data_IF_604051761010
#
_entry.id   IF_604051761010
#
_cell.length_a   1.000
_cell.length_b   1.000
_cell.length_c   1.000
_cell.angle_alpha   90.00
_cell.angle_beta   90.00
_cell.angle_gamma   90.00
#
_symmetry.space_group_name_H-M   'P 1'
#
loop_
_entity.id
_entity.type
_entity.pdbx_description
1 polymer ?
#
# COMPACT_ATOMS: atom_id res chain seq x y z
N UNK A 1 4.78 14.76 -13.66
CA UNK A 1 5.74 14.50 -13.28
C UNK A 1 5.72 14.77 -11.53
N UNK A 2 6.13 13.67 -10.78
CA UNK A 2 5.32 13.37 -9.72
C UNK A 2 6.00 14.38 -8.35
N UNK A 3 7.17 14.74 -8.46
CA UNK A 3 7.59 15.75 -7.33
C UNK A 3 7.13 17.19 -7.84
N UNK A 4 7.02 17.53 -8.86
CA UNK A 4 6.65 18.71 -9.38
C UNK A 4 4.90 19.13 -9.11
N UNK A 5 3.83 18.20 -8.87
CA UNK A 5 2.76 18.46 -8.71
C UNK A 5 2.73 18.56 -6.59
N UNK A 6 3.67 17.37 -6.13
CA UNK A 6 3.75 17.18 -4.86
C UNK A 6 4.22 18.99 -4.45
N UNK A 7 5.42 19.59 -5.07
CA UNK A 7 6.08 20.84 -4.60
C UNK A 7 4.69 22.09 -4.56
N UNK A 8 4.19 21.91 -5.94
CA UNK A 8 2.58 22.72 -6.05
C UNK A 8 1.75 22.82 -5.10
N UNK A 9 1.42 21.15 -4.36
CA UNK A 9 0.91 20.88 -3.61
C UNK A 9 1.01 20.24 -2.01
N UNK A 10 2.35 21.09 -1.72
CA UNK A 10 2.53 20.04 -0.16
C UNK A 10 2.23 20.11 0.59
N UNK A 11 1.05 20.58 0.98
CA UNK A 11 -0.13 20.30 2.17
C UNK A 11 -0.96 18.82 1.80
N UNK A 12 -1.11 18.55 0.77
CA UNK A 12 -2.27 17.58 0.04
C UNK A 12 -1.43 16.49 -0.46
N UNK A 13 -0.34 16.59 -1.09
CA UNK A 13 0.36 15.69 -2.21
C UNK A 13 1.32 14.78 -1.37
N UNK A 14 1.74 13.99 -1.17
CA UNK A 14 2.52 12.92 -0.47
C UNK A 14 3.25 11.98 -1.63
N UNK A 15 4.34 12.54 -2.37
CA UNK A 15 4.97 11.46 -3.63
C UNK A 15 5.84 10.06 -3.17
N UNK A 16 5.41 9.39 -3.95
CA UNK A 16 5.81 7.94 -3.28
C UNK A 16 6.66 8.11 -4.97
N UNK A 17 7.59 6.90 -4.88
CA UNK A 17 8.77 6.90 -6.25
C UNK A 17 8.27 5.63 -6.83
N UNK A 18 8.04 5.43 -8.07
CA UNK A 18 8.23 3.57 -8.70
C UNK A 18 9.36 3.50 -9.27
N UNK A 19 9.57 2.16 -8.17
CA UNK A 19 11.00 1.21 -8.72
C UNK A 19 10.80 0.12 -9.40
N UNK A 20 11.40 -0.55 -10.50
CA UNK A 20 11.30 -1.71 -11.33
C UNK A 20 12.24 -2.30 -10.60
N UNK A 21 11.54 -3.50 -9.61
CA UNK A 21 12.51 -4.01 -9.12
C UNK A 21 13.00 -5.45 -10.39
N UNK A 22 14.49 -5.96 -10.48
CA UNK A 22 14.66 -6.85 -11.41
C UNK A 22 15.08 -5.97 -12.59
N UNK A 23 15.21 -4.78 -12.42
CA UNK A 23 15.69 -3.69 -14.17
C UNK A 23 16.18 -2.75 -13.22
N UNK A 24 16.06 -1.61 -12.21
CA UNK A 24 16.58 -0.53 -11.67
C UNK A 24 17.66 -1.52 -10.76
N UNK A 25 18.57 -0.71 -10.03
CA UNK A 25 19.87 -0.44 -9.43
C UNK A 25 19.06 -0.50 -7.93
N UNK A 26 19.65 -0.75 -6.66
CA UNK A 26 19.40 -0.79 -5.26
C UNK A 26 19.88 0.87 -4.99
N UNK A 27 20.91 1.86 -5.24
CA UNK A 27 20.93 2.85 -5.19
C UNK A 27 20.05 4.06 -5.80
N UNK A 28 19.03 3.65 -6.39
CA UNK A 28 17.86 4.72 -6.91
C UNK A 28 17.25 5.32 -5.67
N UNK A 29 17.11 4.18 -4.95
CA UNK A 29 16.05 4.37 -3.31
C UNK A 29 17.13 5.56 -2.87
N UNK A 30 17.77 5.81 -2.65
CA UNK A 30 18.85 6.91 -1.84
C UNK A 30 18.61 8.04 -3.34
N UNK A 31 18.81 7.79 -4.29
CA UNK A 31 18.48 9.11 -5.32
C UNK A 31 16.82 9.79 -5.31
N UNK A 32 16.02 8.74 -5.30
CA UNK A 32 14.51 9.00 -5.09
C UNK A 32 14.43 9.79 -3.74
N UNK A 33 15.08 9.50 -2.51
CA UNK A 33 14.99 9.96 -1.15
C UNK A 33 15.60 11.53 -1.83
N UNK A 34 16.59 11.38 -1.70
CA UNK A 34 17.17 12.85 -2.43
C UNK A 34 16.60 13.68 -3.01
N UNK A 35 15.30 13.14 -4.20
CA UNK A 35 14.45 14.03 -4.46
C UNK A 35 13.06 14.53 -4.00
N UNK A 36 13.31 14.22 -2.90
CA UNK A 36 12.24 14.21 -1.68
C UNK A 36 11.03 13.60 -1.92
N UNK A 37 10.98 12.69 -2.58
CA UNK A 37 10.01 11.42 -2.42
C UNK A 37 10.14 10.51 -1.02
N UNK A 38 8.71 10.52 -0.44
CA UNK A 38 8.44 9.63 0.70
C UNK A 38 8.23 8.54 1.22
N UNK A 39 8.47 8.07 -0.36
CA UNK A 39 7.82 6.37 0.05
C UNK A 39 8.46 5.84 -1.16
N UNK A 40 8.40 4.33 -1.56
CA UNK A 40 8.19 3.88 -2.37
C UNK A 40 7.32 3.17 -3.09
N UNK A 41 7.00 2.49 -4.48
CA UNK A 41 5.52 2.21 -5.16
C UNK A 41 6.27 0.68 -5.61
N UNK A 42 6.38 -0.29 -5.43
CA UNK A 42 6.67 -1.42 -6.59
C UNK A 42 5.10 -2.04 -7.25
N UNK A 43 5.26 -2.33 -8.39
CA UNK A 43 4.44 -3.17 -8.91
C UNK A 43 5.57 -3.74 -10.46
N UNK A 44 4.88 -4.89 -10.95
CA UNK A 44 5.18 -5.10 -12.16
C UNK A 44 6.89 -5.54 -12.00
N UNK A 45 7.12 -6.22 -11.02
CA UNK A 45 8.41 -6.48 -10.97
C UNK A 45 9.09 -7.96 -11.55
N UNK A 46 10.00 -7.59 -12.21
CA UNK A 46 10.94 -8.62 -13.15
C UNK A 46 11.66 -9.79 -12.33
N UNK A 47 11.80 -9.86 -10.95
CA UNK A 47 12.00 -10.41 -9.80
C UNK A 47 10.83 -11.16 -8.95
N UNK A 48 10.53 -12.00 -8.00
CA UNK A 48 10.23 -12.09 -6.96
C UNK A 48 10.43 -11.22 -6.11
N UNK A 49 9.31 -10.56 -4.99
CA UNK A 49 9.69 -9.73 -3.85
C UNK A 49 10.28 -10.09 -2.99
N UNK A 50 10.25 -11.43 -2.73
CA UNK A 50 11.74 -11.93 -1.89
C UNK A 50 12.59 -12.32 -2.64
N UNK A 51 13.12 -12.16 -3.98
CA UNK A 51 14.58 -12.56 -4.53
C UNK A 51 15.40 -11.73 -3.66
N UNK A 52 16.34 -12.50 -3.56
CA UNK A 52 18.36 -11.75 -3.02
C UNK A 52 18.19 -10.81 -3.78
N UNK A 53 18.37 -10.53 -4.79
CA UNK A 53 18.41 -9.13 -5.65
C UNK A 53 17.05 -8.06 -5.17
N UNK A 54 16.54 -8.27 -4.70
CA UNK A 54 15.76 -7.10 -4.19
C UNK A 54 15.38 -6.69 -2.53
N UNK A 55 16.73 -7.73 -1.95
CA UNK A 55 16.89 -7.28 -0.51
C UNK A 55 17.82 -5.95 -0.59
N UNK A 56 18.27 -5.25 -0.97
CA UNK A 56 19.12 -4.10 -0.63
C UNK A 56 18.68 -3.03 -0.94
N UNK A 57 16.88 -3.35 -1.57
CA UNK A 57 16.33 -1.99 -1.93
C UNK A 57 15.66 -1.93 -0.88
N UNK A 58 15.12 -2.93 0.18
CA UNK A 58 14.80 -2.94 1.56
C UNK A 58 15.10 -2.60 2.51
N UNK A 59 16.97 -3.09 2.18
CA UNK A 59 17.62 -2.62 3.59
C UNK A 59 18.10 -0.50 3.72
N UNK A 60 17.95 -0.39 2.20
CA UNK A 60 18.16 1.13 2.53
C UNK A 60 16.71 1.92 2.18
N UNK A 61 15.83 0.96 2.25
CA UNK A 61 14.14 1.63 2.28
C UNK A 61 14.01 2.09 3.75
N UNK A 62 14.65 0.58 4.71
CA UNK A 62 14.83 0.99 6.30
C UNK A 62 15.08 1.88 6.89
N UNK A 63 16.58 2.04 6.11
CA UNK A 63 17.85 2.94 6.59
C UNK A 63 17.10 4.63 6.73
N UNK A 64 16.22 4.70 5.20
CA UNK A 64 16.32 6.00 4.90
C UNK A 64 14.35 6.25 5.56
N UNK A 65 14.04 5.43 6.02
CA UNK A 65 12.88 4.98 6.91
C UNK A 65 12.07 5.70 6.11
N UNK A 66 11.24 4.89 4.68
CA UNK A 66 10.63 4.91 3.83
C UNK A 66 9.84 3.90 3.42
N UNK A 67 8.60 4.11 3.79
CA UNK A 67 7.92 2.90 3.70
C UNK A 67 7.43 2.56 2.01
N UNK A 68 6.81 1.69 1.93
CA UNK A 68 6.90 1.12 0.74
C UNK A 68 5.06 -0.02 0.51
N UNK A 69 4.80 0.80 -0.72
CA UNK A 69 3.21 0.67 -1.08
C UNK A 69 3.56 -0.89 -2.16
N UNK A 70 3.10 -2.28 -1.85
CA UNK A 70 3.42 -2.84 -2.80
C UNK A 70 2.17 -3.21 -3.62
N UNK A 71 2.16 -3.55 -4.86
CA UNK A 71 0.72 -4.12 -5.94
C UNK A 71 1.06 -5.87 -5.09
N UNK A 72 0.22 -5.82 -4.65
CA UNK A 72 -0.08 -7.40 -4.26
C UNK A 72 -0.99 -8.31 -5.30
N UNK A 73 -1.01 -8.94 -6.23
CA UNK A 73 -2.27 -10.24 -6.89
C UNK A 73 -2.12 -10.16 -7.91
N UNK A 74 -3.17 -10.41 -8.75
CA UNK A 74 -3.06 -10.78 -10.04
C UNK A 74 -2.80 -9.26 -11.12
N UNK A 75 -2.33 -9.01 -11.76
CA UNK A 75 -2.33 -7.79 -13.10
C UNK A 75 -3.37 -8.33 -13.99
N UNK A 76 -4.10 -7.49 -14.62
CA UNK A 76 -4.61 -7.72 -15.78
C UNK A 76 -3.30 -7.70 -17.07
N UNK A 77 -3.69 -8.26 -17.71
CA UNK A 77 -2.43 -8.88 -18.86
C UNK A 77 -2.77 -7.37 -19.68
N UNK A 78 -1.54 -7.23 -20.24
CA UNK A 78 -1.09 -6.22 -21.36
C UNK A 78 0.02 -6.37 -22.13
N UNK A 79 -0.10 -6.18 -23.20
CA UNK A 79 1.20 -6.48 -24.43
C UNK A 79 2.29 -5.78 -24.17
N UNK A 80 3.23 -6.58 -23.42
CA UNK A 80 4.84 -5.85 -23.05
C UNK A 80 5.10 -6.80 -22.06
N UNK A 81 4.13 -7.01 -21.17
CA UNK A 81 4.60 -7.37 -19.69
C UNK A 81 5.08 -8.12 -19.95
N UNK A 82 6.39 -8.56 -18.95
CA UNK A 82 7.31 -9.71 -18.93
C UNK A 82 7.63 -9.80 -17.00
N UNK A 83 6.29 -9.82 -16.28
CA UNK A 83 5.98 -10.15 -15.48
C UNK A 83 5.17 -11.91 -14.71
N UNK A 84 5.28 -12.10 -13.76
CA UNK A 84 4.22 -12.85 -13.36
C UNK A 84 3.23 -12.42 -11.67
N UNK A 85 2.32 -12.52 -12.04
CA UNK A 85 1.66 -12.55 -10.66
C UNK A 85 2.14 -13.12 -9.80
N UNK A 86 2.83 -14.47 -9.59
CA UNK A 86 3.39 -15.05 -8.68
C UNK A 86 4.36 -14.29 -7.79
N UNK A 87 5.00 -13.25 -8.28
CA UNK A 87 6.54 -12.57 -8.23
C UNK A 87 5.74 -11.44 -7.11
N UNK A 88 4.28 -10.89 -7.14
CA UNK A 88 3.94 -10.40 -6.19
C UNK A 88 2.04 -10.85 -5.55
N UNK A 89 2.80 -11.98 -5.02
CA UNK A 89 1.64 -12.59 -3.82
C UNK A 89 2.06 -12.03 -2.65
N UNK A 90 1.43 -11.82 -2.06
CA UNK A 90 0.91 -11.13 -0.15
C UNK A 90 1.92 -11.45 0.65
N UNK A 91 2.04 -13.30 0.43
CA UNK A 91 2.70 -14.00 1.16
C UNK A 91 4.28 -13.91 1.02
N UNK A 92 4.96 -13.42 -0.24
CA UNK A 92 6.28 -13.20 -0.62
C UNK A 92 6.81 -11.56 0.96
N UNK A 93 6.37 -10.97 0.75
CA UNK A 93 6.35 -10.09 1.98
C UNK A 93 6.94 -10.68 3.47
N UNK A 94 6.16 -11.97 3.46
CA UNK A 94 6.55 -12.24 5.45
C UNK A 94 7.94 -12.14 6.11
N UNK A 95 8.35 -13.01 4.48
CA UNK A 95 10.04 -13.04 5.18
C UNK A 95 10.66 -11.42 4.99
N UNK A 96 10.47 -10.66 4.43
CA UNK A 96 10.82 -9.02 3.95
C UNK A 96 10.62 -8.51 5.48
N UNK A 97 9.13 -8.36 6.07
CA UNK A 97 8.51 -8.13 7.20
C UNK A 97 9.73 -8.19 8.16
N UNK A 98 9.61 -9.80 8.48
CA UNK A 98 10.76 -9.86 9.66
C UNK A 98 12.31 -10.19 10.02
N UNK A 99 12.63 -10.05 8.34
CA UNK A 99 14.41 -9.44 8.10
C UNK A 99 14.13 -8.26 8.19
N UNK A 100 13.14 -6.98 8.04
CA UNK A 100 13.43 -5.51 8.04
C UNK A 100 12.25 -5.05 8.82
N UNK A 101 12.10 -4.80 10.37
CA UNK A 101 10.92 -5.08 11.20
C UNK A 101 10.11 -3.38 11.58
N UNK A 102 11.55 -2.76 10.73
CA UNK A 102 11.22 -1.28 11.10
C UNK A 102 10.96 -1.08 9.43
N UNK A 103 11.13 -1.35 8.52
CA UNK A 103 10.63 -1.21 7.24
C UNK A 103 8.68 -1.26 7.28
N UNK A 104 8.18 -0.66 6.55
CA UNK A 104 6.65 -0.25 6.49
C UNK A 104 6.36 -0.31 5.61
N UNK A 105 5.23 -1.97 5.48
CA UNK A 105 5.07 -2.06 4.37
C UNK A 105 3.36 -2.46 4.01
N UNK A 106 2.49 -1.65 2.78
CA UNK A 106 1.33 -1.99 2.84
C UNK A 106 0.88 -2.77 1.64
N UNK A 107 -0.14 -3.83 1.83
CA UNK A 107 -0.36 -4.81 0.76
C UNK A 107 -1.56 -3.80 0.04
N UNK A 108 -1.33 -3.63 -1.26
CA UNK A 108 -2.60 -2.86 -2.30
C UNK A 108 -3.53 -3.72 -2.60
N UNK A 109 -4.76 -3.48 -2.53
CA UNK A 109 -6.04 -4.04 -2.70
C UNK A 109 -6.80 -5.53 -2.30
N UNK A 110 -6.16 -5.76 -0.72
CA UNK A 110 -5.96 -6.50 0.19
C UNK A 110 -5.67 -7.83 -0.67
N UNK A 111 -4.31 -7.76 -1.64
CA UNK A 111 -3.55 -8.73 -2.04
C UNK A 111 -4.41 -9.72 -3.30
N UNK A 112 -5.20 -8.89 -3.66
CA UNK A 112 -6.36 -9.84 -4.81
C UNK A 112 -5.84 -10.99 -5.56
N UNK A 113 -6.14 -12.46 -5.69
CA UNK A 113 -7.53 -12.72 -4.60
C UNK A 113 -6.99 -13.43 -3.29
N UNK A 114 -5.98 -13.26 -2.91
CA UNK A 114 -4.98 -13.78 -1.18
C UNK A 114 -5.97 -13.35 -0.49
N UNK A 115 -7.12 -12.59 0.01
CA UNK A 115 -7.68 -11.98 0.79
C UNK A 115 -7.27 -12.43 1.97
N UNK A 116 -7.26 -13.54 2.60
CA UNK A 116 -7.09 -13.70 3.86
C UNK A 116 -5.61 -14.34 4.09
N UNK A 117 -4.71 -14.28 3.47
CA UNK A 117 -3.70 -13.82 3.73
C UNK A 117 -2.67 -12.74 3.76
N UNK A 118 -3.70 -12.58 2.94
CA UNK A 118 -2.96 -10.27 3.39
C UNK A 118 -3.67 -9.91 4.58
N UNK A 119 -4.83 -10.21 4.73
CA UNK A 119 -5.55 -9.94 5.98
C UNK A 119 -4.88 -10.40 7.40
N UNK A 120 -4.40 -12.03 7.29
CA UNK A 120 -3.56 -12.47 8.11
C UNK A 120 -2.64 -12.15 8.52
N UNK A 121 -1.57 -11.76 7.04
CA UNK A 121 -0.10 -10.72 7.51
C UNK A 121 -0.45 -9.67 7.80
N UNK A 122 -1.39 -8.43 7.76
CA UNK A 122 -1.67 -7.39 8.69
C UNK A 122 -1.89 -7.54 10.18
N UNK A 123 -2.39 -8.67 10.10
CA UNK A 123 -2.50 -9.08 12.12
C UNK A 123 -1.55 -9.25 12.54
N UNK A 124 -0.70 -10.28 11.85
CA UNK A 124 0.58 -11.14 12.49
C UNK A 124 1.85 -10.14 12.59
N UNK A 125 1.54 -9.68 11.31
CA UNK A 125 3.10 -8.69 11.83
C UNK A 125 3.22 -7.16 11.50
N UNK A 126 3.64 -6.68 12.74
CA UNK A 126 3.49 -5.23 13.01
C UNK A 126 3.46 -4.34 11.96
N UNK A 127 4.66 -4.36 11.14
CA UNK A 127 4.91 -3.32 10.02
C UNK A 127 4.27 -3.51 8.75
N UNK A 128 3.17 -4.15 8.98
CA UNK A 128 2.26 -4.93 7.40
C UNK A 128 1.02 -4.00 7.62
N UNK A 129 0.57 -3.27 6.59
CA UNK A 129 -0.91 -2.30 6.50
C UNK A 129 -1.56 -3.04 5.71
N UNK A 130 -3.01 -3.06 4.87
CA UNK A 130 -3.62 -3.65 4.12
C UNK A 130 -4.35 -2.02 3.64
N UNK A 131 -4.86 -2.13 2.31
CA UNK A 131 -6.00 -1.62 1.78
C UNK A 131 -6.80 -2.19 0.71
N UNK A 132 -7.59 -1.69 0.83
CA UNK A 132 -9.01 -2.31 -0.11
C UNK A 132 -9.22 -1.42 -1.47
N UNK A 133 -8.68 -1.25 -1.98
CA UNK A 133 -9.02 -0.12 -2.77
C UNK A 133 -9.06 -1.08 -4.59
N UNK A 134 -9.73 -0.84 -5.51
CA UNK A 134 -10.06 -1.31 -6.58
C UNK A 134 -10.93 -0.46 -7.51
N UNK A 135 -11.14 -1.05 -8.50
CA UNK A 135 -11.91 -0.33 -9.93
C UNK A 135 -13.31 -0.19 -9.56
N UNK A 136 -14.38 1.08 -9.32
CA UNK A 136 -15.59 0.71 -9.22
C UNK A 136 -16.37 0.29 -10.00
N UNK A 137 -16.08 0.70 -11.59
CA UNK A 137 -16.59 0.18 -12.69
C UNK A 137 -16.31 -2.03 -12.83
N UNK A 138 -15.79 -2.24 -11.72
CA UNK A 138 -15.69 -4.35 -11.63
C UNK A 138 -15.06 -4.66 -10.49
N UNK A 139 -14.94 -5.81 -11.53
CA UNK A 139 -13.10 -7.13 -10.23
C UNK A 139 -13.84 -6.94 -9.30
N UNK A 140 -13.32 -7.68 -8.49
CA UNK A 140 -13.12 -7.85 -7.27
C UNK A 140 -13.68 -7.27 -6.18
N UNK A 141 -13.71 -5.55 -6.20
CA UNK A 141 -14.01 -4.71 -5.33
C UNK A 141 -15.73 -4.42 -5.39
N UNK A 142 -16.19 -4.38 -6.77
CA UNK A 142 -17.67 -4.40 -6.52
C UNK A 142 -18.04 -5.97 -6.48
N UNK A 143 -17.58 -6.84 -6.62
CA UNK A 143 -18.15 -8.68 -6.79
C UNK A 143 -18.09 -8.94 -4.85
N UNK A 144 -17.82 -7.78 -3.85
CA UNK A 144 -17.00 -8.56 -2.28
C UNK A 144 -18.17 -8.29 -1.41
N UNK A 145 -18.75 -8.72 -0.64
CA UNK A 145 -19.82 -8.16 0.14
C UNK A 145 -19.47 -7.44 1.72
N UNK A 146 -19.86 -6.80 2.00
CA UNK A 146 -19.60 -6.21 3.65
C UNK A 146 -19.52 -7.41 4.20
N UNK A 147 -20.35 -8.13 4.53
CA UNK A 147 -20.11 -9.66 4.96
C UNK A 147 -18.95 -10.71 5.27
N UNK A 148 -18.49 -10.57 3.60
CA UNK A 148 -17.14 -11.53 3.07
C UNK A 148 -16.10 -10.47 3.79
N UNK A 149 -16.08 -8.78 4.11
CA UNK A 149 -15.09 -8.05 4.43
C UNK A 149 -14.96 -8.39 5.78
N UNK A 150 -16.03 -8.18 6.66
CA UNK A 150 -16.42 -8.71 8.13
C UNK A 150 -15.75 -10.25 8.44
N UNK A 151 -15.55 -11.03 7.80
CA UNK A 151 -15.10 -12.32 7.83
C UNK A 151 -13.19 -11.98 7.99
N UNK A 152 -13.07 -11.59 7.43
CA UNK A 152 -11.05 -11.24 7.01
C UNK A 152 -11.22 -10.92 8.27
N UNK A 153 -11.53 -9.89 8.66
CA UNK A 153 -11.55 -8.49 9.93
C UNK A 153 -12.51 -8.94 11.54
N UNK A 154 -11.84 -10.26 11.40
CA UNK A 154 -13.06 -10.89 12.67
C UNK A 154 -12.35 -10.94 14.28
N UNK A 155 -10.78 -10.09 14.31
CA UNK A 155 -10.18 -9.95 15.31
C UNK A 155 -9.75 -8.53 15.70
N UNK A 156 -9.89 -8.42 17.02
CA UNK A 156 -9.74 -6.81 17.69
C UNK A 156 -8.79 -5.92 16.77
N UNK A 157 -8.92 -4.93 17.00
CA UNK A 157 -8.07 -3.99 16.20
C UNK A 157 -7.42 -3.52 15.28
N UNK A 158 -8.54 -4.38 14.22
CA UNK A 158 -8.30 -4.42 12.97
C UNK A 158 -8.58 -3.02 11.67
N UNK A 159 -9.02 -1.98 12.72
CA UNK A 159 -9.21 -0.70 11.92
C UNK A 159 -7.50 0.25 12.04
N UNK A 160 -7.04 -0.59 12.74
CA UNK A 160 -5.56 -0.05 12.90
C UNK A 160 -4.52 -0.70 11.55
N UNK A 161 -4.91 -1.39 10.71
CA UNK A 161 -3.62 -2.07 9.80
C UNK A 161 -4.33 -1.65 8.91
N UNK A 162 -5.83 -1.15 8.40
CA UNK A 162 -6.47 -0.85 7.14
C UNK A 162 -6.12 0.64 6.74
N UNK A 163 -5.41 1.10 5.99
CA UNK A 163 -5.30 2.05 5.42
C UNK A 163 -6.41 2.71 3.99
N UNK A 164 -7.10 3.58 4.21
CA UNK A 164 -7.99 4.13 3.13
C UNK A 164 -7.42 4.68 2.28
N UNK A 165 -7.64 3.94 0.69
CA UNK A 165 -7.05 4.57 -0.75
C UNK A 165 -8.21 4.29 -2.00
N UNK A 166 -8.27 4.79 -2.75
CA UNK A 166 -8.91 4.61 -3.99
C UNK A 166 -8.68 4.00 -4.85
N UNK A 167 -7.12 4.32 -5.42
CA UNK A 167 -6.68 3.55 -6.46
C UNK A 167 -7.15 3.64 -7.91
N UNK A 168 -7.71 5.23 -8.13
CA UNK A 168 -8.76 5.38 -9.62
C UNK A 168 -8.44 7.00 -9.75
N UNK A 169 -8.43 7.21 -11.08
CA UNK A 169 -8.89 8.60 -11.38
C UNK A 169 -9.41 9.40 -10.40
N UNK A 170 -9.36 10.86 -11.00
CA UNK A 170 -9.95 11.42 -9.76
C UNK A 170 -11.59 11.98 -10.17
N UNK A 171 -12.18 11.42 -11.05
CA UNK A 171 -13.57 11.31 -11.80
C UNK A 171 -14.27 10.28 -10.89
N UNK A 172 -13.54 8.95 -10.86
CA UNK A 172 -14.28 7.87 -10.27
C UNK A 172 -14.13 8.14 -8.23
N UNK A 173 -13.54 9.18 -8.26
CA UNK A 173 -13.36 9.14 -6.82
C UNK A 173 -14.18 8.92 -5.50
N UNK A 174 -15.43 9.73 -6.31
CA UNK A 174 -16.52 9.94 -5.42
C UNK A 174 -17.48 8.25 -5.30
N UNK A 175 -17.08 7.60 -6.56
CA UNK A 175 -17.65 6.34 -6.33
C UNK A 175 -17.23 5.09 -5.75
N UNK A 176 -15.76 5.31 -5.93
CA UNK A 176 -14.90 4.44 -4.76
C UNK A 176 -14.88 4.68 -3.52
N UNK A 177 -15.08 6.26 -3.18
CA UNK A 177 -15.58 6.19 -2.00
C UNK A 177 -16.89 5.78 -1.22
N UNK A 178 -17.25 5.96 -2.16
CA UNK A 178 -19.06 5.55 -1.68
C UNK A 178 -19.22 4.16 -1.66
N UNK A 179 -18.44 3.06 -2.73
CA UNK A 179 -17.70 2.07 -2.30
C UNK A 179 -17.15 1.10 -0.88
N UNK A 180 -16.22 1.76 -0.62
CA UNK A 180 -15.69 2.04 -0.20
C UNK A 180 -16.23 1.72 1.67
N UNK A 181 -16.81 3.06 1.64
CA UNK A 181 -18.29 3.06 3.07
C UNK A 181 -19.27 2.07 2.84
N UNK A 182 -20.04 1.30 1.64
CA UNK A 182 -20.28 0.15 1.81
C UNK A 182 -19.70 -1.21 2.22
N UNK A 183 -18.81 -1.09 1.51
CA UNK A 183 -17.94 -2.73 2.44
C UNK A 183 -17.63 -1.95 3.71
N UNK A 184 -17.42 -1.12 4.71
CA UNK A 184 -17.07 -1.02 5.96
C UNK A 184 -18.66 -0.99 6.51
N UNK A 185 -19.84 -0.72 6.10
CA UNK A 185 -20.73 -0.72 6.48
C UNK A 185 -21.20 -1.84 7.60
N UNK A 186 -20.79 -2.96 7.90
CA UNK A 186 -20.99 -4.13 8.55
C UNK A 186 -20.01 -4.03 9.52
N UNK A 187 -19.10 -3.08 9.16
CA UNK A 187 -18.28 -3.17 10.97
C UNK A 187 -18.75 -1.80 11.73
N UNK A 188 -19.62 -1.84 12.89
CA UNK A 188 -20.35 -0.85 13.33
C UNK A 188 -19.11 0.31 14.45
N UNK A 189 -18.50 0.59 13.32
CA UNK A 189 -17.28 1.36 13.19
C UNK A 189 -17.47 2.82 14.88
N UNK A 190 -16.68 2.73 15.60
CA UNK A 190 -17.10 4.29 16.60
C UNK A 190 -16.50 5.18 15.54
N UNK A 191 -16.74 6.52 16.01
CA UNK A 191 -15.50 7.37 15.26
C UNK A 191 -14.14 7.48 15.26
N UNK A 192 -13.18 6.86 16.38
CA UNK A 192 -11.73 6.53 16.72
C UNK A 192 -11.83 5.32 15.72
N UNK A 193 -12.50 4.47 15.23
CA UNK A 193 -11.88 3.68 14.34
C UNK A 193 -12.24 4.44 12.84
N UNK A 194 -13.21 4.55 12.50
CA UNK A 194 -13.02 5.64 11.08
C UNK A 194 -11.69 6.92 11.10
N UNK A 195 -11.57 7.03 11.99
CA UNK A 195 -10.17 7.84 11.93
C UNK A 195 -9.07 7.54 12.07
N UNK A 196 -9.15 5.94 12.59
CA UNK A 196 -7.76 5.31 12.17
C UNK A 196 -7.45 5.08 10.92
N UNK A 197 -9.00 4.05 9.99
CA UNK A 197 -8.55 3.76 8.49
C UNK A 197 -8.24 4.84 7.73
N UNK A 198 -9.26 6.37 8.00
CA UNK A 198 -9.55 7.19 7.01
C UNK A 198 -8.14 8.20 7.12
N UNK A 199 -7.66 8.45 8.03
CA UNK A 199 -6.55 9.47 8.59
C UNK A 199 -4.81 8.65 9.55
N UNK A 200 -5.37 8.04 10.49
CA UNK A 200 -4.15 7.57 11.58
C UNK A 200 -3.16 6.66 10.66
N UNK A 201 -3.81 5.62 10.24
CA UNK A 201 -2.68 4.46 9.88
C UNK A 201 -2.06 4.78 8.35
N UNK A 202 -2.44 5.71 7.63
CA UNK A 202 -1.24 6.50 6.68
C UNK A 202 -0.79 7.36 7.42
N UNK A 203 -0.86 8.44 8.17
CA UNK A 203 0.45 8.68 9.04
C UNK A 203 1.37 7.85 9.56
N UNK A 204 0.96 6.52 9.96
CA UNK A 204 1.49 5.99 10.94
C UNK A 204 2.65 4.85 9.74
N UNK A 205 2.27 4.72 8.46
CA UNK A 205 2.56 3.59 7.80
C UNK A 205 3.63 5.16 7.12
N UNK A 206 3.46 6.58 6.71
CA UNK A 206 3.93 7.10 6.23
C UNK A 206 5.43 8.09 6.97
N UNK A 207 4.73 7.56 8.76
CA UNK A 207 5.92 8.46 9.38
C UNK A 207 5.80 9.69 10.30
N UNK A 208 6.79 10.03 10.09
CA UNK A 208 6.90 11.26 10.84
C UNK A 208 7.57 12.08 9.59
N UNK A 209 6.88 12.17 8.92
CA UNK A 209 6.96 13.25 7.28
C UNK A 209 7.07 14.95 8.21
N UNK A 210 8.40 15.58 8.06
CA UNK A 210 8.25 16.86 7.96
C UNK A 210 7.47 17.64 6.85
N UNK A 211 6.10 18.38 7.02
CA UNK A 211 5.95 19.00 5.84
C UNK A 211 6.85 20.49 6.30
N UNK A 212 7.43 20.85 5.21
CA UNK A 212 7.62 21.99 5.19
C UNK A 212 6.45 23.04 5.37
N UNK A 213 6.39 23.40 5.94
CA UNK A 213 4.61 24.45 5.61
C UNK A 213 3.99 25.14 6.96
N UNK A 214 3.79 23.72 8.21
CA UNK A 214 3.01 23.79 8.81
C UNK A 214 3.98 24.88 10.05
N UNK A 215 3.76 26.28 9.67
CA UNK A 215 3.80 27.24 11.09
C UNK A 215 2.38 27.97 10.88
N UNK A 216 1.67 27.14 12.04
CA UNK A 216 0.98 28.44 13.28
C UNK A 216 0.66 27.54 14.03
#
# INVERSE_FOLDING_TARGET
DVIRAAERYPDRLIPLAFIQLGQDKPNVVAEVHGQGFKGLKFIDPLVPYDDVAALPFYEKAEELSMPILFHCGVLAWLPGQNTSSDYMRPLRLDGIARRFPGLRMQIAHLGVPEYEIAATMARMLPNVFVDMTGNPEGGWYTSKTSEFIRSLFYWPDWHRKVIFGTDVRSDLMREAVQHHQRLLSSFNMTDPMEEAVYRDNCRRFLGEISVRGSTK
#
